data_IF_935138031881
#
_entry.id   IF_935138031881
#
_cell.length_a   1.000
_cell.length_b   1.000
_cell.length_c   1.000
_cell.angle_alpha   90.00
_cell.angle_beta   90.00
_cell.angle_gamma   90.00
#
_symmetry.space_group_name_H-M   'P 1'
#
loop_
_entity.id
_entity.type
_entity.pdbx_description
1 polymer ?
#
# COMPACT_ATOMS: atom_id res chain seq x y z
N UNK A 1 49.66 21.28 -1.29
CA UNK A 1 48.58 21.74 -1.06
C UNK A 1 48.99 21.34 0.51
N UNK A 2 48.73 22.52 2.00
CA UNK A 2 49.35 21.95 2.73
C UNK A 2 47.90 21.33 3.57
N UNK A 3 47.82 20.41 4.08
CA UNK A 3 47.17 19.29 5.17
C UNK A 3 46.01 20.65 5.60
N UNK A 4 46.42 21.48 6.22
CA UNK A 4 45.28 22.42 6.61
C UNK A 4 44.24 23.12 5.68
N UNK A 5 45.17 23.54 4.36
CA UNK A 5 44.43 24.02 3.34
C UNK A 5 43.09 23.00 2.65
N UNK A 6 43.33 21.72 3.09
CA UNK A 6 42.68 20.24 2.24
C UNK A 6 41.35 20.02 3.77
N UNK A 7 41.75 20.17 4.83
CA UNK A 7 40.70 20.04 5.76
C UNK A 7 39.44 21.09 5.62
N UNK A 8 40.04 22.48 5.22
CA UNK A 8 39.14 23.55 5.25
C UNK A 8 38.13 23.23 3.92
N UNK A 9 38.71 22.85 2.95
CA UNK A 9 38.14 22.38 2.10
C UNK A 9 36.52 21.69 2.05
N UNK A 10 37.42 20.68 2.74
CA UNK A 10 36.49 19.15 3.09
C UNK A 10 35.69 20.02 4.30
N UNK A 11 35.60 20.66 5.23
CA UNK A 11 34.99 21.09 6.14
C UNK A 11 33.60 21.77 5.29
N UNK A 12 33.78 22.89 4.35
CA UNK A 12 33.18 23.83 3.57
C UNK A 12 32.23 22.58 3.08
N UNK A 13 32.22 21.44 2.16
CA UNK A 13 31.70 20.71 1.52
C UNK A 13 30.68 19.92 1.90
N UNK A 14 31.14 19.45 3.85
CA UNK A 14 30.39 18.85 4.60
C UNK A 14 29.18 19.90 5.23
N UNK A 15 29.51 20.71 5.08
CA UNK A 15 28.76 21.96 5.70
C UNK A 15 27.44 22.34 4.64
N UNK A 16 28.19 22.69 3.64
CA UNK A 16 26.85 22.24 1.86
C UNK A 16 26.32 21.40 1.91
N UNK A 17 27.00 19.97 2.12
CA UNK A 17 26.07 18.73 1.77
C UNK A 17 24.72 18.56 2.83
N UNK A 18 25.35 19.06 3.75
CA UNK A 18 24.79 19.01 5.08
C UNK A 18 23.13 19.63 5.22
N UNK A 19 23.42 21.19 4.47
CA UNK A 19 22.32 22.06 4.20
C UNK A 19 21.32 21.53 3.17
N UNK A 20 22.19 20.92 2.33
CA UNK A 20 21.41 20.50 1.20
C UNK A 20 20.81 18.99 1.26
N UNK A 21 21.02 18.63 2.63
CA UNK A 21 20.90 17.12 2.70
C UNK A 21 19.05 17.85 3.45
N UNK A 22 19.49 18.92 4.32
CA UNK A 22 18.48 18.62 5.57
C UNK A 22 17.34 19.78 4.45
N UNK A 23 17.40 21.05 3.61
CA UNK A 23 16.81 21.16 2.71
C UNK A 23 15.95 20.00 1.98
N UNK A 24 16.70 19.04 1.12
CA UNK A 24 16.02 18.04 0.45
C UNK A 24 15.24 17.15 1.12
N UNK A 25 14.93 16.80 2.71
CA UNK A 25 14.56 16.50 3.58
C UNK A 25 13.09 16.62 4.06
N UNK A 26 13.53 18.26 4.11
CA UNK A 26 12.16 19.10 4.60
C UNK A 26 10.96 19.31 3.38
N UNK A 27 11.58 18.99 1.84
CA UNK A 27 10.85 19.14 0.88
C UNK A 27 10.41 17.50 0.98
N UNK A 28 10.80 16.75 0.45
CA UNK A 28 10.43 15.07 0.93
C UNK A 28 9.49 14.92 1.65
N UNK A 29 9.52 15.39 3.34
CA UNK A 29 7.76 15.85 4.25
C UNK A 29 7.33 16.61 3.73
N UNK A 30 7.21 17.50 3.33
CA UNK A 30 6.37 18.67 3.11
C UNK A 30 5.25 18.03 1.61
N UNK A 31 6.28 17.45 0.71
CA UNK A 31 5.71 18.01 -0.21
C UNK A 31 4.34 17.14 -0.34
N UNK A 32 3.34 17.06 -1.10
CA UNK A 32 2.00 15.95 -1.36
C UNK A 32 2.12 15.16 -2.57
N UNK A 33 2.86 15.43 -3.41
CA UNK A 33 3.23 15.47 -4.77
C UNK A 33 3.97 14.29 -4.55
N UNK A 34 3.33 12.57 -5.44
CA UNK A 34 4.49 11.16 -5.11
C UNK A 34 5.56 11.35 -5.93
N UNK A 35 5.47 11.69 -7.16
CA UNK A 35 6.66 11.86 -8.37
C UNK A 35 7.87 12.61 -7.90
N UNK A 36 7.23 14.02 -6.73
CA UNK A 36 8.13 14.75 -6.23
C UNK A 36 9.04 14.13 -4.99
N UNK A 37 8.27 13.45 -4.51
CA UNK A 37 9.04 12.83 -3.27
C UNK A 37 9.65 11.69 -3.60
N UNK A 38 9.51 10.59 -4.81
CA UNK A 38 10.23 10.09 -5.07
C UNK A 38 11.60 10.77 -5.90
N UNK A 39 11.64 11.70 -6.61
CA UNK A 39 12.92 12.82 -7.21
C UNK A 39 13.86 13.06 -5.51
N UNK A 40 12.88 13.85 -5.10
CA UNK A 40 13.78 13.89 -3.45
C UNK A 40 14.18 12.70 -2.49
N UNK A 41 13.65 11.64 -2.78
CA UNK A 41 14.27 10.33 -1.76
C UNK A 41 15.62 10.11 -2.67
N UNK A 42 15.28 10.14 -3.97
CA UNK A 42 16.70 9.69 -4.64
C UNK A 42 17.92 10.76 -4.72
N UNK A 43 17.80 12.31 -4.35
CA UNK A 43 18.35 12.98 -4.50
C UNK A 43 19.19 13.08 -3.18
N UNK A 44 17.98 12.70 -1.73
CA UNK A 44 18.63 12.36 -0.65
C UNK A 44 19.52 11.07 -0.59
N UNK A 45 19.29 10.00 -1.07
CA UNK A 45 20.30 9.39 -1.66
C UNK A 45 21.94 9.76 -1.86
N UNK A 46 21.51 10.77 -3.09
CA UNK A 46 22.94 11.05 -3.40
C UNK A 46 23.38 12.01 -2.57
N UNK A 47 23.15 12.33 -1.97
CA UNK A 47 23.44 13.55 -1.06
C UNK A 47 24.32 12.50 0.08
N UNK A 48 23.56 11.61 0.76
CA UNK A 48 23.52 11.11 1.66
C UNK A 48 25.32 9.88 1.48
N UNK A 49 25.55 9.66 0.30
CA UNK A 49 26.82 8.96 -0.34
C UNK A 49 27.93 9.83 -0.52
N UNK A 50 27.83 11.34 -0.88
CA UNK A 50 28.47 12.23 -0.53
C UNK A 50 28.88 12.64 0.79
N UNK A 51 28.21 12.58 1.45
CA UNK A 51 28.35 12.85 2.98
C UNK A 51 29.01 11.39 3.45
N UNK A 52 28.81 10.19 3.52
CA UNK A 52 29.79 8.98 3.63
C UNK A 52 30.82 9.04 3.05
N UNK A 53 31.06 9.11 1.54
CA UNK A 53 32.47 10.05 1.24
C UNK A 53 33.63 10.68 2.40
N UNK A 54 33.13 11.50 2.62
CA UNK A 54 33.49 12.68 3.53
C UNK A 54 33.59 12.49 4.81
N UNK A 55 33.00 11.54 5.12
CA UNK A 55 33.01 10.77 6.55
C UNK A 55 34.25 9.72 6.56
N UNK A 56 34.06 9.09 5.83
CA UNK A 56 35.45 7.98 5.71
C UNK A 56 36.81 8.81 5.27
N UNK A 57 36.82 10.03 4.71
CA UNK A 57 38.02 10.96 4.01
C UNK A 57 38.38 11.70 5.89
N UNK A 58 37.24 11.74 6.69
CA UNK A 58 37.72 12.35 7.76
C UNK A 58 38.09 11.70 8.86
N UNK A 59 37.40 9.84 8.74
CA UNK A 59 38.14 8.57 9.78
C UNK A 59 39.38 8.51 8.98
N UNK A 60 39.54 8.76 7.80
CA UNK A 60 41.67 8.71 7.66
C UNK A 60 42.16 9.72 8.24
N UNK A 61 41.69 10.85 8.17
CA UNK A 61 42.18 12.20 8.75
C UNK A 61 42.33 12.07 10.04
N UNK A 62 41.25 11.62 11.34
CA UNK A 62 41.81 11.36 12.28
C UNK A 62 42.55 10.10 12.92
N UNK A 63 42.54 9.26 11.97
CA UNK A 63 44.02 8.10 12.30
C UNK A 63 45.53 8.53 11.97
N UNK A 64 45.31 9.43 11.19
CA UNK A 64 46.76 10.40 10.95
C UNK A 64 47.11 10.93 12.19
N UNK A 65 48.83 11.27 12.06
CA UNK A 65 49.23 11.71 13.29
C UNK A 65 49.93 12.94 12.94
N UNK A 66 49.85 13.45 11.66
CA UNK A 66 49.99 14.67 11.65
C UNK A 66 48.87 15.65 11.79
N UNK A 67 47.98 15.15 12.31
CA UNK A 67 47.02 16.23 12.73
C UNK A 67 46.82 16.59 13.98
N UNK A 68 47.41 17.20 14.56
CA UNK A 68 47.76 17.76 16.35
C UNK A 68 45.81 17.92 16.39
N UNK A 69 45.05 18.74 16.15
CA UNK A 69 44.04 19.09 16.64
C UNK A 69 43.11 18.34 16.22
N UNK A 70 41.88 17.74 16.77
CA UNK A 70 41.06 16.43 15.98
C UNK A 70 39.58 16.91 16.41
N UNK A 71 39.72 17.98 17.02
CA UNK A 71 37.96 18.80 17.48
C UNK A 71 37.61 18.60 16.79
N UNK A 72 37.21 19.63 15.33
CA UNK A 72 36.44 19.86 14.35
C UNK A 72 36.48 18.43 13.35
N UNK A 73 37.13 17.87 13.33
CA UNK A 73 37.22 16.51 12.51
C UNK A 73 36.51 15.57 13.54
N UNK A 74 35.87 15.54 14.20
CA UNK A 74 35.30 14.80 15.04
C UNK A 74 33.77 15.18 15.33
N UNK A 75 33.93 16.61 15.27
CA UNK A 75 32.37 17.10 15.58
C UNK A 75 31.33 17.29 13.84
N UNK A 76 32.71 17.23 13.00
CA UNK A 76 31.65 17.05 11.41
C UNK A 76 31.52 15.57 11.09
N UNK A 77 32.38 14.77 11.83
CA UNK A 77 31.81 13.27 11.83
C UNK A 77 30.69 13.04 12.48
N UNK A 78 30.45 13.68 13.58
CA UNK A 78 29.30 13.43 14.69
C UNK A 78 27.93 14.03 13.29
N UNK A 79 28.14 14.74 12.81
CA UNK A 79 26.88 15.77 12.22
C UNK A 79 26.54 15.26 10.95
N UNK A 80 27.45 14.53 10.26
CA UNK A 80 27.28 13.08 9.32
C UNK A 80 26.46 12.03 9.68
N UNK A 81 26.95 11.71 10.69
CA UNK A 81 26.51 10.32 11.38
C UNK A 81 25.01 10.51 12.18
N UNK A 82 24.37 11.66 12.36
CA UNK A 82 22.98 11.85 12.38
C UNK A 82 22.34 12.08 11.37
N UNK A 83 22.93 12.72 10.50
CA UNK A 83 22.17 12.60 8.93
C UNK A 83 22.16 11.55 8.24
N UNK A 84 23.01 10.31 8.30
CA UNK A 84 22.90 8.96 8.21
C UNK A 84 21.80 8.22 8.59
N UNK A 85 21.37 8.26 10.07
CA UNK A 85 20.56 7.98 11.13
C UNK A 85 19.71 8.09 10.40
N UNK A 86 19.17 9.94 10.34
CA UNK A 86 18.18 10.39 9.87
C UNK A 86 17.53 10.12 8.92
N UNK A 87 18.50 9.99 7.56
CA UNK A 87 18.16 9.24 6.25
C UNK A 87 17.64 7.96 6.96
N UNK A 88 18.05 7.26 7.27
CA UNK A 88 17.93 5.54 7.91
C UNK A 88 16.81 5.45 8.39
N UNK A 89 16.51 6.13 9.03
CA UNK A 89 14.62 6.07 9.75
C UNK A 89 13.86 6.51 8.68
N UNK A 90 14.07 7.72 7.67
CA UNK A 90 13.08 8.09 6.91
C UNK A 90 13.14 6.84 5.76
N UNK A 91 14.11 6.62 5.31
CA UNK A 91 14.16 5.30 4.50
C UNK A 91 13.18 4.01 4.37
N UNK A 92 13.44 3.58 6.03
CA UNK A 92 12.38 2.93 6.63
C UNK A 92 11.04 3.03 6.67
N UNK A 93 10.70 4.16 6.97
CA UNK A 93 9.52 4.54 7.29
C UNK A 93 8.74 4.63 5.24
N UNK A 94 9.47 5.09 4.77
CA UNK A 94 8.75 5.60 3.44
C UNK A 94 9.20 4.20 3.03
N UNK A 95 9.95 2.82 2.81
CA UNK A 95 9.66 1.39 2.57
C UNK A 95 8.81 0.95 2.77
N UNK A 96 8.17 0.57 4.17
CA UNK A 96 7.28 0.26 5.22
C UNK A 96 5.70 0.81 4.36
N UNK A 97 6.26 2.41 4.25
CA UNK A 97 4.51 2.78 3.72
C UNK A 97 4.52 2.70 2.36
N UNK A 98 5.55 2.58 1.48
CA UNK A 98 5.47 1.69 -0.30
C UNK A 98 5.45 0.77 -0.14
N UNK A 99 5.50 -0.59 0.38
CA UNK A 99 4.67 -1.46 0.64
C UNK A 99 3.03 -1.34 1.29
N UNK A 100 2.84 -0.51 2.07
CA UNK A 100 0.87 -0.01 1.73
C UNK A 100 0.60 0.77 1.36
N UNK A 101 1.24 0.77 0.38
CA UNK A 101 0.91 2.20 -0.35
C UNK A 101 1.10 1.76 -1.86
N UNK A 102 1.91 0.35 -2.59
CA UNK A 102 1.78 0.43 -3.88
C UNK A 102 0.66 -1.45 -4.25
N UNK A 103 -0.18 -1.06 -2.96
CA UNK A 103 -1.01 -2.04 -3.68
C UNK A 103 -2.06 -1.10 -4.48
N UNK A 104 -1.97 0.26 -3.88
CA UNK A 104 -3.00 1.31 -4.47
C UNK A 104 -2.46 1.57 -6.11
N UNK A 105 -1.12 2.19 -5.92
CA UNK A 105 -0.88 2.64 -6.94
C UNK A 105 -0.44 1.79 -7.94
N UNK A 106 -0.57 0.41 -8.15
CA UNK A 106 -0.82 -0.57 -9.16
C UNK A 106 -1.99 -0.32 -9.91
N UNK A 107 -2.79 -0.22 -9.17
CA UNK A 107 -4.46 0.25 -9.89
C UNK A 107 -4.02 1.43 -11.02
N UNK A 108 -3.19 2.10 -10.50
CA UNK A 108 -3.23 3.32 -12.08
C UNK A 108 -2.58 2.71 -13.20
N UNK A 109 -1.64 1.75 -13.12
CA UNK A 109 -0.58 1.52 -13.59
C UNK A 109 -1.17 -0.42 -14.89
N UNK A 110 -2.55 -0.56 -14.57
CA UNK A 110 -3.45 -1.49 -15.14
C UNK A 110 -4.05 -1.12 -16.09
N UNK A 111 -3.89 -1.93 -17.37
CA UNK A 111 -4.30 -1.56 -18.56
C UNK A 111 -5.61 -1.59 -18.79
N UNK A 112 -6.62 -0.58 -19.58
CA UNK A 112 -8.14 -0.21 -19.09
C UNK A 112 -8.48 -1.78 -19.10
N UNK A 113 -8.34 -2.43 -20.04
CA UNK A 113 -9.04 -4.15 -20.26
C UNK A 113 -8.92 -4.78 -19.15
N UNK A 114 -7.58 -4.73 -18.30
CA UNK A 114 -7.55 -5.50 -17.17
C UNK A 114 -8.08 -4.99 -15.54
N UNK A 115 -8.03 -3.54 -16.11
CA UNK A 115 -8.83 -2.77 -14.81
C UNK A 115 -10.07 -3.11 -14.62
N UNK A 116 -10.92 -2.68 -15.76
CA UNK A 116 -12.35 -3.08 -16.11
C UNK A 116 -12.73 -5.06 -15.97
N UNK A 117 -11.94 -5.72 -16.13
CA UNK A 117 -11.90 -6.98 -15.60
C UNK A 117 -11.68 -7.34 -14.04
N UNK A 118 -11.04 -6.15 -13.25
CA UNK A 118 -10.83 -6.45 -12.38
C UNK A 118 -11.87 -6.08 -11.33
N UNK A 119 -12.56 -5.01 -12.01
CA UNK A 119 -13.87 -4.07 -11.54
C UNK A 119 -14.73 -5.07 -11.58
N UNK A 120 -14.87 -5.47 -12.74
CA UNK A 120 -16.47 -5.98 -13.10
C UNK A 120 -16.25 -7.74 -12.23
N UNK A 121 -14.65 -8.42 -11.83
CA UNK A 121 -14.84 -9.62 -10.77
C UNK A 121 -14.95 -8.99 -9.51
N UNK A 122 -14.79 -8.13 -9.22
CA UNK A 122 -14.39 -7.36 -7.83
C UNK A 122 -16.25 -7.23 -7.44
N UNK A 123 -17.21 -6.67 -8.62
CA UNK A 123 -18.29 -6.64 -8.17
C UNK A 123 -18.75 -7.91 -8.47
N UNK A 124 -18.57 -9.24 -9.20
CA UNK A 124 -19.57 -10.22 -9.14
C UNK A 124 -19.11 -11.13 -7.69
N UNK A 125 -18.20 -11.30 -7.35
CA UNK A 125 -17.56 -11.27 -6.08
C UNK A 125 -18.44 -10.78 -4.86
N UNK A 126 -18.59 -9.56 -4.98
CA UNK A 126 -19.29 -8.71 -4.02
C UNK A 126 -20.96 -8.83 -3.91
N UNK A 127 -21.55 -9.24 -5.14
CA UNK A 127 -22.97 -10.13 -5.05
C UNK A 127 -22.78 -11.22 -4.78
N UNK A 128 -22.03 -12.06 -5.03
CA UNK A 128 -21.97 -13.31 -4.72
C UNK A 128 -21.74 -13.30 -3.04
N UNK A 129 -21.03 -12.42 -1.98
CA UNK A 129 -20.83 -12.53 -0.63
C UNK A 129 -21.99 -12.17 -0.27
N UNK A 130 -22.91 -10.91 -1.09
CA UNK A 130 -24.32 -10.65 -0.52
C UNK A 130 -25.40 -11.77 -0.86
N UNK A 131 -25.63 -12.47 -1.60
CA UNK A 131 -26.15 -13.32 -2.19
C UNK A 131 -25.85 -14.52 -0.85
N UNK A 132 -25.10 -14.89 -0.51
CA UNK A 132 -24.59 -15.81 0.84
C UNK A 132 -25.23 -15.26 1.86
N UNK A 133 -24.89 -14.51 2.59
CA UNK A 133 -25.37 -13.71 3.53
C UNK A 133 -26.73 -13.55 3.76
N UNK A 134 -27.17 -13.20 2.68
CA UNK A 134 -29.13 -13.38 2.79
C UNK A 134 -29.53 -14.84 2.89
N UNK A 135 -28.95 -15.59 2.43
CA UNK A 135 -29.44 -17.30 1.95
C UNK A 135 -28.93 -17.78 3.67
N UNK A 136 -27.62 -17.45 4.34
CA UNK A 136 -27.16 -17.85 5.60
C UNK A 136 -28.79 -17.08 6.53
N UNK A 137 -29.05 -15.77 5.82
CA UNK A 137 -30.35 -15.28 7.27
C UNK A 137 -31.39 -16.06 7.01
N UNK A 138 -31.86 -16.24 5.86
CA UNK A 138 -33.23 -16.81 5.16
C UNK A 138 -33.07 -18.43 5.88
N UNK A 139 -31.92 -19.30 5.71
CA UNK A 139 -31.83 -20.43 6.29
C UNK A 139 -31.65 -20.39 7.91
N UNK A 140 -31.24 -19.57 8.82
CA UNK A 140 -31.65 -19.64 10.14
C UNK A 140 -33.06 -18.45 10.34
N UNK A 141 -33.56 -17.68 9.30
CA UNK A 141 -35.35 -17.42 10.17
C UNK A 141 -36.00 -18.95 9.74
N UNK A 142 -35.75 -19.77 8.90
CA UNK A 142 -35.80 -20.73 8.70
C UNK A 142 -36.32 -21.82 9.55
N UNK A 143 -34.85 -21.92 10.00
CA UNK A 143 -34.65 -23.16 11.15
C UNK A 143 -35.12 -22.69 12.57
N UNK A 144 -35.33 -20.88 12.80
CA UNK A 144 -36.03 -20.60 14.16
C UNK A 144 -37.37 -20.48 13.86
N UNK A 145 -38.31 -20.35 12.76
CA UNK A 145 -39.45 -20.88 12.67
C UNK A 145 -39.86 -21.98 12.78
N UNK A 146 -38.90 -23.64 12.50
CA UNK A 146 -38.91 -24.67 12.62
C UNK A 146 -39.41 -25.42 13.76
N UNK A 147 -37.62 -24.54 14.52
CA UNK A 147 -37.66 -25.08 16.53
C UNK A 147 -38.66 -24.00 17.49
N UNK A 148 -39.27 -23.56 16.96
CA UNK A 148 -40.65 -22.61 17.65
C UNK A 148 -41.89 -23.79 18.08
N UNK A 149 -42.16 -23.46 19.45
CA UNK A 149 -43.36 -24.52 19.85
C UNK A 149 -44.40 -24.99 18.90
N UNK A 150 -44.65 -26.24 19.19
CA UNK A 150 -45.83 -26.74 18.37
C UNK A 150 -47.40 -25.99 19.21
N UNK A 151 -47.79 -25.09 18.68
CA UNK A 151 -49.42 -25.00 19.14
C UNK A 151 -50.37 -24.47 17.95
N UNK A 152 -50.74 -25.36 17.52
CA UNK A 152 -52.23 -25.20 17.20
C UNK A 152 -52.52 -23.56 15.96
N UNK A 153 -53.20 -24.17 14.66
CA UNK A 153 -53.74 -23.16 13.94
C UNK A 153 -52.70 -21.83 12.96
N UNK A 154 -51.25 -21.95 13.96
CA UNK A 154 -50.14 -20.79 13.07
C UNK A 154 -49.17 -21.79 12.38
N UNK A 155 -49.45 -23.29 12.24
CA UNK A 155 -48.70 -23.89 11.25
C UNK A 155 -48.81 -23.85 10.30
N UNK A 156 -50.25 -23.07 9.47
CA UNK A 156 -50.26 -23.27 7.71
C UNK A 156 -48.98 -21.79 7.47
N UNK A 157 -49.52 -21.04 8.25
CA UNK A 157 -48.62 -19.17 7.64
C UNK A 157 -46.97 -19.77 8.33
N UNK A 158 -47.05 -20.45 9.12
CA UNK A 158 -45.68 -20.56 9.23
C UNK A 158 -44.83 -21.71 8.13
N UNK A 159 -45.29 -22.58 7.52
CA UNK A 159 -45.43 -23.71 6.65
C UNK A 159 -45.09 -22.87 5.66
N UNK A 160 -46.10 -21.78 5.07
CA UNK A 160 -46.04 -20.83 4.23
C UNK A 160 -44.81 -19.68 4.05
N UNK A 161 -44.37 -19.17 4.79
CA UNK A 161 -42.85 -18.99 5.39
C UNK A 161 -41.92 -19.75 4.99
N UNK A 162 -41.90 -20.72 5.70
CA UNK A 162 -40.82 -21.67 5.37
C UNK A 162 -40.35 -22.26 3.83
N UNK A 163 -41.81 -22.20 3.07
CA UNK A 163 -41.54 -22.34 1.50
C UNK A 163 -41.49 -21.40 0.70
N UNK A 164 -41.74 -20.18 1.41
CA UNK A 164 -40.89 -18.69 0.71
C UNK A 164 -39.70 -18.87 1.11
N UNK A 165 -39.21 -18.79 2.04
CA UNK A 165 -37.56 -18.64 2.27
C UNK A 165 -36.72 -19.59 1.32
N UNK A 166 -37.34 -20.56 1.43
CA UNK A 166 -36.77 -21.98 0.58
C UNK A 166 -36.64 -21.27 -0.77
N UNK A 167 -37.74 -21.44 -1.42
CA UNK A 167 -37.47 -20.68 -2.47
C UNK A 167 -36.83 -19.39 -3.11
N UNK A 168 -36.84 -18.27 -2.19
CA UNK A 168 -35.53 -17.18 -2.23
C UNK A 168 -34.25 -17.78 -2.00
N UNK A 169 -34.04 -19.17 -1.33
CA UNK A 169 -32.81 -19.33 -1.07
C UNK A 169 -32.39 -20.11 -2.40
N UNK A 170 -33.03 -21.06 -2.85
CA UNK A 170 -32.93 -21.81 -3.94
C UNK A 170 -32.70 -20.78 -5.18
N UNK A 171 -33.64 -19.82 -5.43
CA UNK A 171 -33.09 -18.95 -6.52
C UNK A 171 -32.06 -18.05 -6.30
N UNK A 172 -31.31 -17.55 -5.31
CA UNK A 172 -30.34 -17.40 -4.67
C UNK A 172 -29.36 -17.79 -5.18
N UNK A 173 -29.01 -19.57 -4.99
CA UNK A 173 -28.36 -20.43 -4.99
C UNK A 173 -27.76 -20.52 -6.80
N UNK A 174 -29.04 -20.25 -7.25
CA UNK A 174 -29.24 -20.51 -8.94
C UNK A 174 -28.41 -18.92 -9.52
N UNK A 175 -28.57 -17.63 -8.88
CA UNK A 175 -28.05 -17.02 -9.07
C UNK A 175 -26.60 -16.71 -8.94
N UNK A 176 -26.03 -17.37 -7.56
CA UNK A 176 -24.89 -17.35 -7.48
C UNK A 176 -23.78 -18.30 -8.54
N UNK A 177 -24.40 -19.67 -8.84
CA UNK A 177 -24.09 -20.61 -10.07
C UNK A 177 -23.99 -19.85 -11.26
N UNK A 178 -24.61 -19.18 -11.73
CA UNK A 178 -24.84 -18.77 -12.99
C UNK A 178 -23.73 -16.95 -12.47
N UNK A 179 -23.75 -16.12 -11.70
CA UNK A 179 -22.50 -15.32 -11.16
C UNK A 179 -20.59 -16.43 -11.79
N UNK A 180 -21.06 -17.15 -11.14
CA UNK A 180 -20.05 -17.75 -11.36
C UNK A 180 -19.09 -18.49 -12.28
N UNK A 181 -20.30 -19.02 -13.32
CA UNK A 181 -20.21 -19.27 -14.62
C UNK A 181 -19.97 -18.10 -15.62
N UNK A 182 -19.93 -16.77 -15.03
CA UNK A 182 -19.59 -15.87 -15.79
C UNK A 182 -18.55 -15.09 -15.67
N UNK A 183 -18.28 -14.98 -14.27
CA UNK A 183 -16.83 -14.88 -13.64
C UNK A 183 -15.76 -15.69 -14.28
N UNK A 184 -16.12 -17.25 -14.26
CA UNK A 184 -14.72 -17.77 -15.33
C UNK A 184 -14.98 -17.63 -16.43
N UNK A 185 -15.83 -17.54 -17.13
CA UNK A 185 -16.10 -17.48 -18.51
C UNK A 185 -15.06 -15.99 -19.10
N UNK A 186 -15.55 -14.95 -17.85
CA UNK A 186 -14.80 -13.72 -18.16
C UNK A 186 -13.34 -13.92 -18.11
N UNK A 187 -12.80 -14.71 -16.98
CA UNK A 187 -11.85 -15.44 -16.58
C UNK A 187 -10.61 -16.01 -18.01
N UNK A 188 -11.42 -16.89 -18.50
CA UNK A 188 -11.11 -17.72 -19.84
C UNK A 188 -11.05 -16.71 -20.74
N UNK A 189 -11.77 -15.75 -21.11
CA UNK A 189 -11.03 -14.26 -21.83
C UNK A 189 -12.48 -14.90 -23.17
N UNK A 190 -13.68 -15.87 -22.69
CA UNK A 190 -14.82 -15.72 -23.53
C UNK A 190 -15.71 -14.85 -23.48
N UNK A 191 -15.96 -13.88 -22.37
CA UNK A 191 -16.98 -12.93 -22.10
C UNK A 191 -16.32 -11.48 -21.92
N UNK A 192 -16.49 -10.38 -22.57
CA UNK A 192 -15.59 -9.38 -21.74
C UNK A 192 -16.63 -8.35 -21.26
N UNK A 193 -15.58 -7.88 -20.17
CA UNK A 193 -16.23 -6.84 -18.74
C UNK A 193 -17.03 -6.28 -19.15
N UNK A 194 -17.46 -5.78 -20.19
CA UNK A 194 -18.29 -4.38 -20.74
C UNK A 194 -19.60 -5.33 -21.03
N UNK A 195 -19.73 -6.08 -21.71
CA UNK A 195 -20.73 -7.04 -21.92
C UNK A 195 -21.51 -7.56 -20.61
N UNK A 196 -20.85 -7.55 -19.49
CA UNK A 196 -21.35 -7.82 -18.02
C UNK A 196 -21.76 -6.69 -17.46
N UNK A 197 -21.15 -5.43 -17.50
CA UNK A 197 -21.13 -4.01 -17.17
C UNK A 197 -22.31 -3.49 -17.40
N UNK A 198 -22.94 -3.73 -18.73
CA UNK A 198 -24.09 -3.37 -19.50
C UNK A 198 -25.51 -3.91 -18.85
N UNK A 199 -25.16 -5.63 -18.04
CA UNK A 199 -26.17 -6.12 -17.90
C UNK A 199 -26.63 -5.82 -16.09
N UNK A 200 -25.72 -4.53 -15.51
CA UNK A 200 -25.71 -4.51 -13.61
C UNK A 200 -26.28 -3.32 -13.78
N UNK A 201 -26.73 -2.65 -15.09
CA UNK A 201 -27.69 -1.81 -14.84
C UNK A 201 -29.39 -1.93 -15.19
N UNK A 202 -29.39 -2.98 -15.20
CA UNK A 202 -30.79 -3.52 -15.89
C UNK A 202 -31.09 -4.09 -14.48
#
# INVERSE_FOLDING_TARGET
>A
MSSRKLQEKVRKKVTEGIEAFDDTFEKLKTSPNINQKEKYEQDLKKEIKKLQRHRDQIKTWIASTDIKDKRELLENRKMIEKRMEAFKACEKEMKTKAYSKEGLSQITKVDPKEKAKQETSGWITSVVDQLNTQIDMMEAEAESLQSGPRRSKKDSSKLARIRELDQKVERHKWHIQRLELILRSMENGNIAPEQVTEIKDD
#
